data_IF_473829397662
#
_entry.id   IF_473829397662
#
_cell.length_a   1.000
_cell.length_b   1.000
_cell.length_c   1.000
_cell.angle_alpha   90.00
_cell.angle_beta   90.00
_cell.angle_gamma   90.00
#
_symmetry.space_group_name_H-M   'P 1'
#
loop_
_entity.id
_entity.type
_entity.pdbx_description
1 polymer ?
#
# COMPACT_ATOMS: atom_id res chain seq x y z
N UNK A 1 -38.28 -44.70 -23.90
CA UNK A 1 -37.07 -45.59 -24.12
C UNK A 1 -36.88 -45.28 -25.69
N UNK A 2 -35.59 -44.64 -26.13
CA UNK A 2 -35.67 -44.68 -27.56
C UNK A 2 -34.88 -46.27 -28.17
N UNK A 3 -35.69 -46.44 -28.84
CA UNK A 3 -35.19 -47.50 -29.48
C UNK A 3 -33.91 -47.55 -30.10
N UNK A 4 -33.14 -48.63 -30.27
CA UNK A 4 -31.80 -48.29 -31.06
C UNK A 4 -31.19 -48.35 -32.39
N UNK A 5 -32.40 -47.92 -33.25
CA UNK A 5 -32.80 -47.50 -34.55
C UNK A 5 -32.20 -45.95 -34.50
N UNK A 6 -33.30 -45.34 -33.65
CA UNK A 6 -32.76 -44.01 -33.09
C UNK A 6 -32.12 -43.55 -32.69
N UNK A 7 -31.32 -44.24 -31.71
CA UNK A 7 -29.82 -44.37 -31.74
C UNK A 7 -28.79 -44.34 -32.01
N UNK A 8 -29.26 -44.92 -33.50
CA UNK A 8 -28.29 -45.86 -33.93
C UNK A 8 -28.42 -44.86 -35.61
N UNK A 9 -29.88 -44.15 -35.84
CA UNK A 9 -29.42 -42.81 -36.29
C UNK A 9 -28.89 -41.19 -36.32
N UNK A 10 -29.47 -41.29 -34.59
CA UNK A 10 -28.38 -40.04 -34.42
C UNK A 10 -27.48 -39.89 -33.88
N UNK A 11 -26.01 -41.05 -33.92
CA UNK A 11 -25.11 -41.23 -33.59
C UNK A 11 -24.03 -41.05 -35.05
N UNK A 12 -25.03 -41.73 -36.14
CA UNK A 12 -24.50 -41.65 -37.23
C UNK A 12 -24.78 -40.23 -38.14
N UNK A 13 -25.87 -39.74 -38.17
CA UNK A 13 -25.96 -38.52 -38.50
C UNK A 13 -25.02 -37.37 -37.29
N UNK A 14 -24.49 -37.36 -36.13
CA UNK A 14 -23.62 -36.52 -35.96
C UNK A 14 -21.77 -36.96 -36.43
N UNK A 15 -21.81 -38.50 -36.68
CA UNK A 15 -20.50 -38.96 -37.30
C UNK A 15 -20.94 -38.14 -39.04
N UNK A 16 -21.84 -38.38 -39.40
CA UNK A 16 -21.88 -36.77 -41.02
C UNK A 16 -21.86 -36.13 -40.93
N UNK A 17 -21.35 -35.35 -39.79
CA UNK A 17 -21.16 -33.83 -39.78
C UNK A 17 -22.43 -32.71 -38.85
N UNK A 18 -23.45 -33.48 -38.55
CA UNK A 18 -24.53 -32.97 -38.16
C UNK A 18 -24.19 -32.07 -37.01
N UNK A 19 -25.30 -31.19 -36.84
CA UNK A 19 -25.11 -30.75 -34.86
C UNK A 19 -25.88 -31.28 -34.47
N UNK A 20 -25.79 -31.68 -32.68
CA UNK A 20 -26.46 -32.29 -31.96
C UNK A 20 -27.64 -31.95 -31.69
N UNK A 21 -28.35 -30.79 -32.05
CA UNK A 21 -30.15 -30.60 -32.55
C UNK A 21 -30.40 -31.15 -33.91
N UNK A 22 -29.18 -31.08 -34.90
CA UNK A 22 -30.15 -30.96 -36.27
C UNK A 22 -30.43 -32.98 -36.54
N UNK A 23 -29.04 -33.33 -35.44
CA UNK A 23 -29.31 -34.94 -35.16
C UNK A 23 -30.54 -35.44 -34.24
N UNK A 24 -30.82 -34.87 -33.41
CA UNK A 24 -32.21 -34.87 -32.18
C UNK A 24 -32.87 -34.26 -33.21
N UNK A 25 -33.47 -33.55 -34.19
CA UNK A 25 -34.69 -33.34 -35.12
C UNK A 25 -34.73 -34.62 -35.79
N UNK A 26 -34.07 -34.74 -36.74
CA UNK A 26 -33.78 -36.01 -37.59
C UNK A 26 -34.10 -37.22 -36.70
N UNK A 27 -33.71 -37.61 -35.81
CA UNK A 27 -33.78 -39.01 -35.18
C UNK A 27 -35.22 -38.95 -34.29
N UNK A 28 -35.96 -37.38 -34.22
CA UNK A 28 -37.34 -37.55 -33.32
C UNK A 28 -37.04 -37.69 -31.83
N UNK A 29 -35.74 -36.68 -31.01
CA UNK A 29 -35.36 -37.42 -29.92
C UNK A 29 -34.68 -35.82 -28.87
N UNK A 30 -34.37 -35.72 -27.82
CA UNK A 30 -34.14 -34.82 -27.03
C UNK A 30 -32.13 -34.72 -27.60
N UNK A 31 -31.58 -33.34 -27.69
CA UNK A 31 -30.45 -33.31 -28.31
C UNK A 31 -30.04 -33.49 -26.78
N UNK A 32 -29.99 -33.73 -25.48
CA UNK A 32 -29.35 -34.42 -24.65
C UNK A 32 -28.90 -35.84 -24.54
N UNK A 33 -29.94 -36.48 -25.05
CA UNK A 33 -30.03 -37.92 -25.68
C UNK A 33 -28.92 -38.56 -26.45
N UNK A 34 -28.69 -37.38 -27.74
CA UNK A 34 -27.91 -38.01 -28.72
C UNK A 34 -26.31 -37.63 -28.70
N UNK A 35 -26.35 -36.61 -27.30
CA UNK A 35 -25.34 -36.33 -26.83
C UNK A 35 -24.46 -37.13 -25.71
N UNK A 36 -25.34 -37.90 -24.83
CA UNK A 36 -25.09 -39.30 -24.24
C UNK A 36 -24.63 -40.22 -24.98
N UNK A 37 -25.28 -40.79 -25.91
CA UNK A 37 -24.93 -41.60 -26.70
C UNK A 37 -23.86 -41.38 -27.86
N UNK A 38 -23.49 -40.13 -27.98
CA UNK A 38 -22.46 -40.22 -28.91
C UNK A 38 -20.88 -40.14 -27.89
N UNK A 39 -21.18 -40.03 -26.66
CA UNK A 39 -20.19 -39.92 -25.53
C UNK A 39 -19.95 -41.55 -25.17
N UNK A 40 -20.77 -41.88 -25.18
CA UNK A 40 -20.88 -43.23 -25.51
C UNK A 40 -19.67 -44.44 -26.82
N UNK A 41 -20.65 -43.70 -27.40
CA UNK A 41 -19.58 -44.07 -28.84
C UNK A 41 -18.11 -44.05 -28.91
N UNK A 42 -17.75 -42.56 -28.11
CA UNK A 42 -16.55 -41.91 -28.61
C UNK A 42 -16.71 -41.00 -29.54
N UNK A 43 -17.62 -40.60 -29.62
CA UNK A 43 -17.71 -39.53 -31.01
C UNK A 43 -17.68 -38.34 -30.26
N UNK A 44 -16.66 -37.45 -30.21
CA UNK A 44 -16.55 -36.07 -29.80
C UNK A 44 -17.19 -35.02 -30.81
N UNK A 45 -18.57 -34.56 -30.47
CA UNK A 45 -19.04 -33.33 -31.73
C UNK A 45 -17.77 -32.25 -31.80
N UNK A 46 -17.50 -32.11 -33.51
CA UNK A 46 -16.65 -30.72 -33.46
C UNK A 46 -17.45 -29.38 -33.17
N UNK A 47 -17.00 -28.87 -32.02
CA UNK A 47 -17.32 -27.63 -31.55
C UNK A 47 -17.25 -26.80 -32.66
N UNK A 48 -18.14 -25.64 -32.24
CA UNK A 48 -17.53 -24.15 -33.82
C UNK A 48 -16.45 -23.66 -33.14
N UNK A 49 -15.52 -23.40 -34.41
CA UNK A 49 -14.18 -22.76 -34.14
C UNK A 49 -14.83 -21.58 -33.27
N UNK A 50 -13.45 -21.44 -32.13
CA UNK A 50 -13.49 -20.51 -31.85
C UNK A 50 -13.54 -18.77 -32.86
N UNK A 51 -13.63 -17.88 -32.96
CA UNK A 51 -13.96 -16.78 -33.54
C UNK A 51 -13.50 -15.86 -32.66
N UNK A 52 -11.80 -15.32 -32.52
CA UNK A 52 -11.34 -14.28 -32.04
C UNK A 52 -11.73 -12.95 -32.62
N UNK A 53 -12.25 -12.12 -32.32
CA UNK A 53 -12.26 -11.04 -32.68
C UNK A 53 -11.35 -9.91 -32.07
N UNK A 54 -10.39 -8.88 -32.43
CA UNK A 54 -9.93 -7.68 -32.21
C UNK A 54 -10.88 -6.94 -31.53
N UNK A 55 -10.18 -6.53 -30.50
CA UNK A 55 -10.17 -5.22 -29.37
C UNK A 55 -11.40 -4.46 -30.04
N UNK A 56 -10.77 -3.79 -30.97
CA UNK A 56 -11.82 -2.42 -32.14
C UNK A 56 -12.98 -2.80 -32.34
N UNK A 57 -13.30 -4.06 -32.94
CA UNK A 57 -14.17 -4.95 -33.38
C UNK A 57 -15.27 -5.21 -31.84
N UNK A 58 -14.66 -5.59 -31.25
CA UNK A 58 -15.65 -5.94 -29.64
C UNK A 58 -16.01 -5.05 -29.54
N UNK A 59 -14.90 -3.53 -29.13
CA UNK A 59 -15.80 -2.29 -28.96
C UNK A 59 -16.58 -1.88 -29.93
N UNK A 60 -16.82 -1.86 -30.97
CA UNK A 60 -17.47 -1.64 -32.32
C UNK A 60 -19.09 -2.51 -31.51
N UNK A 61 -19.10 -4.05 -31.54
CA UNK A 61 -19.66 -4.59 -31.26
C UNK A 61 -21.02 -3.83 -30.18
N UNK A 62 -19.85 -4.00 -29.08
CA UNK A 62 -20.55 -3.29 -27.86
C UNK A 62 -21.37 -1.76 -28.13
N UNK A 63 -20.74 -0.89 -28.71
CA UNK A 63 -21.41 -0.06 -28.85
C UNK A 63 -22.34 0.20 -29.41
N UNK A 64 -22.59 -0.44 -30.77
CA UNK A 64 -24.07 -1.16 -31.03
C UNK A 64 -24.90 -1.27 -30.10
N UNK A 65 -24.75 -2.46 -29.63
CA UNK A 65 -25.71 -3.65 -28.51
C UNK A 65 -26.28 -2.07 -27.89
N UNK A 66 -24.99 -1.41 -26.99
CA UNK A 66 -25.23 -0.12 -26.50
C UNK A 66 -26.50 1.01 -26.58
N UNK A 67 -26.47 1.14 -28.25
CA UNK A 67 -27.59 1.89 -29.09
C UNK A 67 -28.80 1.47 -29.35
N UNK A 68 -28.71 0.37 -28.78
CA UNK A 68 -30.11 -0.63 -28.38
C UNK A 68 -30.39 -1.63 -29.79
N UNK A 69 -29.19 -2.37 -30.69
CA UNK A 69 -29.40 -3.43 -31.11
C UNK A 69 -29.39 -4.59 -31.02
N UNK A 70 -30.08 -5.22 -31.61
CA UNK A 70 -30.24 -7.01 -30.72
C UNK A 70 -28.82 -7.33 -30.83
N UNK A 71 -28.16 -7.95 -29.48
CA UNK A 71 -27.13 -8.99 -29.86
C UNK A 71 -27.01 -10.10 -30.49
N UNK A 72 -28.37 -10.67 -30.72
CA UNK A 72 -28.64 -11.90 -31.45
C UNK A 72 -28.26 -11.32 -32.92
N UNK A 73 -28.62 -10.52 -33.67
CA UNK A 73 -28.35 -9.75 -35.18
C UNK A 73 -26.47 -9.45 -34.85
N UNK A 74 -26.07 -9.03 -34.46
CA UNK A 74 -25.15 -8.55 -33.98
C UNK A 74 -23.74 -9.48 -33.91
N UNK A 75 -24.13 -10.47 -33.37
CA UNK A 75 -23.60 -12.13 -32.78
C UNK A 75 -23.73 -12.28 -34.29
N UNK A 76 -24.41 -12.49 -35.03
CA UNK A 76 -24.89 -13.15 -36.48
C UNK A 76 -23.97 -12.91 -37.20
N UNK A 77 -23.69 -11.05 -37.51
CA UNK A 77 -23.02 -10.42 -38.36
C UNK A 77 -21.80 -10.65 -38.47
N UNK A 78 -21.12 -10.95 -37.18
CA UNK A 78 -19.65 -11.14 -36.49
C UNK A 78 -19.29 -12.03 -36.81
N UNK A 79 -19.98 -13.23 -36.47
CA UNK A 79 -19.61 -14.62 -36.26
C UNK A 79 -19.58 -14.85 -34.82
N UNK A 80 -19.97 -14.48 -33.64
CA UNK A 80 -19.94 -15.13 -32.65
C UNK A 80 -21.08 -14.95 -31.95
N UNK A 81 -21.04 -15.42 -30.92
CA UNK A 81 -22.50 -15.80 -30.00
C UNK A 81 -23.37 -14.53 -29.38
N UNK A 82 -24.97 -14.45 -29.33
CA UNK A 82 -25.02 -12.49 -28.48
C UNK A 82 -24.92 -13.00 -27.57
N UNK A 83 -24.54 -13.85 -26.66
CA UNK A 83 -24.53 -13.68 -25.41
C UNK A 83 -23.03 -13.36 -24.78
N UNK A 84 -22.35 -13.54 -26.02
CA UNK A 84 -20.91 -13.01 -25.84
C UNK A 84 -20.95 -11.44 -25.88
N UNK A 85 -21.46 -10.72 -26.40
CA UNK A 85 -22.04 -9.43 -27.11
C UNK A 85 -22.37 -8.77 -25.64
N UNK A 86 -23.33 -9.45 -25.22
CA UNK A 86 -23.60 -8.95 -23.76
C UNK A 86 -23.03 -9.03 -22.26
N UNK A 87 -22.06 -10.19 -22.77
CA UNK A 87 -21.44 -10.30 -22.08
C UNK A 87 -20.02 -9.04 -21.83
N UNK A 88 -19.41 -8.68 -22.84
CA UNK A 88 -18.45 -7.53 -23.37
C UNK A 88 -19.06 -6.62 -22.83
N UNK A 89 -20.79 -5.99 -23.02
CA UNK A 89 -21.16 -4.70 -22.53
C UNK A 89 -20.89 -4.95 -20.93
N UNK A 90 -21.30 -5.85 -20.41
CA UNK A 90 -21.23 -5.89 -19.03
C UNK A 90 -20.13 -5.71 -18.60
N UNK A 91 -18.98 -6.50 -18.85
CA UNK A 91 -17.38 -6.74 -18.68
C UNK A 91 -16.67 -4.73 -19.01
N UNK A 92 -17.06 -4.54 -19.78
CA UNK A 92 -16.77 -2.95 -20.40
C UNK A 92 -17.45 -1.65 -19.16
N UNK A 93 -18.65 -1.73 -18.56
CA UNK A 93 -18.76 -1.32 -17.27
C UNK A 93 -18.33 -1.64 -16.13
N UNK A 94 -18.06 -2.78 -15.89
CA UNK A 94 -17.88 -3.59 -14.50
C UNK A 94 -16.52 -3.14 -14.67
N UNK A 95 -15.79 -3.35 -15.33
CA UNK A 95 -13.52 -3.46 -15.43
C UNK A 95 -13.73 -2.43 -16.61
N UNK A 96 -13.68 -1.71 -17.01
CA UNK A 96 -13.35 -0.74 -18.18
C UNK A 96 -12.97 -1.56 -19.72
N UNK A 97 -12.48 -0.58 -20.63
CA UNK A 97 -11.66 -1.14 -21.93
C UNK A 97 -10.59 -2.23 -21.83
N UNK A 98 -9.52 -1.68 -20.81
CA UNK A 98 -8.71 -3.17 -20.62
C UNK A 98 -8.93 -4.51 -20.35
N UNK A 99 -10.21 -4.61 -19.97
CA UNK A 99 -10.54 -6.06 -19.32
C UNK A 99 -10.98 -6.50 -20.96
N UNK A 100 -11.61 -6.09 -22.24
CA UNK A 100 -11.60 -6.93 -23.38
C UNK A 100 -10.31 -6.91 -24.07
N UNK A 101 -9.27 -6.33 -23.90
CA UNK A 101 -7.84 -6.71 -24.78
C UNK A 101 -7.42 -7.60 -24.15
N UNK A 102 -6.80 -8.32 -25.77
CA UNK A 102 -5.65 -9.40 -24.93
C UNK A 102 -4.50 -8.77 -24.22
N UNK A 103 -3.33 -9.68 -24.02
CA UNK A 103 -2.33 -9.35 -23.27
C UNK A 103 -1.37 -8.98 -24.52
N UNK A 104 -1.49 -9.54 -25.79
CA UNK A 104 -0.94 -9.01 -26.94
C UNK A 104 -1.40 -7.47 -27.43
N UNK A 105 -2.53 -6.98 -27.24
CA UNK A 105 -3.56 -5.63 -27.62
C UNK A 105 -2.75 -4.85 -26.13
N UNK A 106 -2.94 -5.12 -25.29
CA UNK A 106 -2.45 -4.21 -24.14
C UNK A 106 -0.70 -3.94 -24.01
N UNK A 107 -0.31 -4.77 -25.00
CA UNK A 107 1.07 -4.80 -25.04
C UNK A 107 1.55 -3.90 -26.49
N UNK A 108 0.73 -3.90 -27.29
CA UNK A 108 1.07 -3.43 -28.79
C UNK A 108 0.74 -1.71 -28.16
N UNK A 109 -0.62 -1.76 -27.07
CA UNK A 109 -0.73 -0.29 -26.39
C UNK A 109 0.09 0.22 -25.57
N UNK A 110 0.99 -0.51 -24.81
CA UNK A 110 2.01 -0.09 -23.71
C UNK A 110 2.71 1.21 -24.46
N UNK A 111 2.94 1.98 -23.74
CA UNK A 111 3.91 3.15 -24.50
C UNK A 111 5.24 2.71 -24.94
N UNK A 112 5.42 3.23 -26.08
CA UNK A 112 7.08 2.35 -26.35
C UNK A 112 7.70 2.95 -25.24
N UNK A 113 8.99 2.31 -24.76
CA UNK A 113 10.06 2.88 -24.02
C UNK A 113 10.60 3.31 -24.18
N UNK A 114 10.24 4.40 -23.07
CA UNK A 114 10.98 5.36 -23.04
C UNK A 114 12.21 5.63 -24.17
N UNK A 115 12.73 6.70 -24.80
CA UNK A 115 14.34 6.54 -25.59
C UNK A 115 15.42 6.70 -24.19
N UNK A 116 16.59 6.43 -24.27
CA UNK A 116 17.22 6.23 -23.34
C UNK A 116 18.16 7.75 -22.93
N UNK A 117 18.19 8.19 -21.85
CA UNK A 117 18.60 9.10 -21.55
C UNK A 117 19.38 10.01 -22.20
N UNK A 118 19.21 10.84 -23.22
CA UNK A 118 20.20 11.56 -23.94
C UNK A 118 21.64 11.55 -22.83
N UNK A 119 22.67 11.09 -23.62
CA UNK A 119 24.25 11.67 -22.78
C UNK A 119 24.68 12.38 -22.12
N UNK A 120 23.66 14.18 -22.13
CA UNK A 120 23.40 15.30 -21.60
C UNK A 120 23.11 14.75 -20.31
N UNK A 121 21.99 14.12 -20.40
CA UNK A 121 20.85 13.62 -18.99
C UNK A 121 21.98 12.80 -18.55
N UNK A 122 22.33 11.91 -19.01
CA UNK A 122 23.16 10.86 -18.16
C UNK A 122 24.35 11.47 -17.57
N UNK A 123 25.28 12.87 -18.34
CA UNK A 123 26.13 13.13 -17.65
C UNK A 123 25.59 14.36 -16.52
N UNK A 124 24.22 14.68 -16.63
CA UNK A 124 23.69 15.63 -15.48
C UNK A 124 23.43 15.01 -14.49
N UNK A 125 22.80 13.98 -14.58
CA UNK A 125 22.54 13.03 -13.41
C UNK A 125 23.44 12.22 -12.75
N UNK A 126 24.83 12.03 -12.80
CA UNK A 126 26.19 11.70 -12.54
C UNK A 126 26.18 13.00 -12.12
N UNK A 127 26.19 14.12 -12.55
CA UNK A 127 26.82 15.24 -12.26
C UNK A 127 26.43 15.95 -10.52
N UNK A 128 24.72 15.63 -10.50
CA UNK A 128 24.29 15.69 -9.44
C UNK A 128 24.50 14.68 -8.55
N UNK A 129 24.70 13.38 -8.61
CA UNK A 129 25.15 12.20 -7.99
C UNK A 129 26.61 12.37 -7.31
N UNK A 130 27.50 12.96 -7.88
CA UNK A 130 28.98 13.13 -7.50
C UNK A 130 28.73 14.68 -6.37
N UNK A 131 27.88 15.83 -6.81
CA UNK A 131 27.20 16.61 -5.76
C UNK A 131 27.41 16.68 -4.47
N UNK A 132 26.04 15.45 -4.61
CA UNK A 132 25.15 14.77 -3.58
C UNK A 132 26.59 13.79 -2.42
N UNK A 133 27.35 13.68 -3.30
CA UNK A 133 28.52 12.88 -2.34
C UNK A 133 29.42 13.59 -1.79
N UNK A 134 30.11 14.39 -2.73
CA UNK A 134 31.08 15.95 -1.94
C UNK A 134 30.11 16.52 -0.72
N UNK A 135 29.17 16.46 -1.17
CA UNK A 135 28.41 17.33 -0.07
C UNK A 135 28.33 16.81 1.65
N UNK A 136 27.90 15.06 1.02
CA UNK A 136 27.91 14.03 2.28
C UNK A 136 29.22 14.37 2.84
N UNK A 137 30.54 14.61 2.36
CA UNK A 137 31.63 14.34 2.66
C UNK A 137 31.89 15.14 3.29
N UNK A 138 32.11 16.51 2.76
CA UNK A 138 32.05 17.91 3.29
C UNK A 138 31.61 17.91 4.75
N UNK A 139 29.81 17.52 4.74
CA UNK A 139 29.85 17.47 6.27
C UNK A 139 30.08 16.50 7.17
N UNK A 140 30.26 15.05 6.58
CA UNK A 140 30.97 14.00 7.38
C UNK A 140 32.44 14.60 8.41
N UNK A 141 33.17 15.16 7.41
CA UNK A 141 34.74 15.85 7.77
C UNK A 141 34.53 16.98 8.84
N UNK A 142 32.76 17.70 8.63
CA UNK A 142 32.84 18.93 9.42
C UNK A 142 32.53 18.30 10.93
N UNK A 143 31.28 17.61 10.46
CA UNK A 143 31.12 16.81 12.05
C UNK A 143 32.09 15.88 12.49
N UNK A 144 32.71 15.17 12.05
CA UNK A 144 33.98 14.23 12.65
C UNK A 144 35.03 14.79 13.47
N UNK A 145 35.26 16.28 12.54
CA UNK A 145 36.53 17.34 12.58
C UNK A 145 38.00 16.52 12.24
N UNK A 146 37.62 15.38 11.43
CA UNK A 146 38.84 14.81 11.00
C UNK A 146 38.91 15.16 9.31
N UNK A 147 40.42 15.09 9.05
CA UNK A 147 40.91 15.49 8.01
C UNK A 147 40.78 14.34 6.88
N UNK A 148 40.87 14.61 5.93
CA UNK A 148 40.05 14.02 4.34
C UNK A 148 40.58 12.35 4.73
N UNK A 149 39.59 11.66 4.96
CA UNK A 149 39.09 10.35 4.98
C UNK A 149 37.97 10.07 6.38
N UNK A 150 37.24 11.02 6.27
CA UNK A 150 36.06 10.73 7.11
C UNK A 150 34.84 9.96 6.71
N UNK A 151 34.86 8.76 7.45
CA UNK A 151 33.75 7.76 6.59
C UNK A 151 32.32 8.29 6.90
N UNK A 152 30.99 8.55 6.15
CA UNK A 152 29.75 8.62 6.60
C UNK A 152 29.01 7.59 7.56
N UNK A 153 30.30 6.26 7.40
CA UNK A 153 29.90 4.76 8.04
C UNK A 153 29.90 5.11 9.64
N UNK A 154 30.76 6.09 9.69
CA UNK A 154 31.54 6.70 11.16
C UNK A 154 30.45 7.52 11.71
N UNK A 155 29.14 8.02 11.35
CA UNK A 155 28.65 9.06 11.59
C UNK A 155 27.14 8.61 12.47
N UNK A 156 27.27 8.67 13.85
CA UNK A 156 25.91 7.87 14.58
C UNK A 156 24.49 8.30 13.74
N UNK A 157 24.00 7.59 13.88
CA UNK A 157 22.15 8.19 12.94
C UNK A 157 21.58 9.20 13.94
N UNK A 158 22.38 10.03 14.93
CA UNK A 158 21.64 11.06 15.08
C UNK A 158 22.89 12.34 13.82
N UNK A 159 24.01 11.93 13.96
CA UNK A 159 24.60 13.23 13.64
C UNK A 159 24.04 12.82 11.73
N UNK A 160 23.62 11.59 11.14
CA UNK A 160 23.70 11.17 9.64
C UNK A 160 22.54 11.93 9.58
N UNK A 161 21.12 12.16 10.81
CA UNK A 161 19.79 12.68 11.33
C UNK A 161 19.77 14.54 10.63
N UNK A 162 21.43 14.33 11.28
CA UNK A 162 21.34 16.51 11.24
C UNK A 162 21.83 16.34 9.94
N UNK A 163 22.66 15.87 9.41
CA UNK A 163 23.31 15.87 8.71
C UNK A 163 22.32 16.11 7.16
N UNK A 164 21.68 15.08 6.69
CA UNK A 164 20.02 14.83 6.16
C UNK A 164 19.36 15.90 6.20
N UNK A 165 18.99 16.86 7.26
CA UNK A 165 18.17 17.85 7.55
C UNK A 165 19.05 19.09 6.76
N UNK A 166 20.09 19.27 6.75
CA UNK A 166 21.00 20.46 6.17
C UNK A 166 21.21 19.89 4.76
N UNK A 167 20.98 19.05 4.54
CA UNK A 167 21.26 18.72 3.20
C UNK A 167 19.53 18.43 1.90
N UNK A 168 18.72 18.04 3.06
CA UNK A 168 17.75 17.76 2.03
C UNK A 168 16.76 18.88 1.42
N UNK A 169 17.19 20.29 1.70
CA UNK A 169 17.23 21.15 0.53
C UNK A 169 17.26 21.70 -0.72
N UNK A 170 18.30 20.96 -0.97
CA UNK A 170 18.87 20.88 -1.90
C UNK A 170 18.71 19.72 -2.66
N UNK A 171 19.42 18.73 -2.42
CA UNK A 171 18.88 17.37 -3.35
C UNK A 171 17.89 16.34 -3.08
N UNK A 172 17.14 16.82 -2.15
CA UNK A 172 15.83 15.96 -2.35
C UNK A 172 16.11 14.90 -1.12
N UNK A 173 14.94 14.94 -0.10
CA UNK A 173 14.89 14.08 1.41
C UNK A 173 15.71 12.49 0.49
N UNK A 174 15.05 12.19 0.17
CA UNK A 174 14.80 10.52 -0.52
C UNK A 174 16.61 10.29 -1.05
N UNK A 175 16.93 10.74 -1.56
CA UNK A 175 18.52 11.05 -2.36
C UNK A 175 19.22 10.78 -1.40
N UNK A 176 18.95 11.90 -0.33
CA UNK A 176 19.84 12.01 0.82
C UNK A 176 20.16 10.86 1.74
N UNK A 177 18.70 10.34 1.94
CA UNK A 177 18.79 9.20 2.91
C UNK A 177 19.27 7.92 2.40
N UNK A 178 18.62 7.51 1.47
CA UNK A 178 19.68 6.91 0.35
C UNK A 178 21.41 6.78 0.24
N UNK A 179 21.64 7.83 0.19
CA UNK A 179 23.24 8.21 0.31
C UNK A 179 23.65 8.21 1.57
N UNK A 180 23.07 8.57 2.70
CA UNK A 180 23.70 8.29 4.14
C UNK A 180 23.14 6.88 4.45
N UNK A 181 22.57 5.74 3.97
CA UNK A 181 22.03 4.35 4.26
C UNK A 181 20.83 4.46 5.80
N UNK A 182 20.48 6.17 5.55
CA UNK A 182 19.09 6.23 7.09
C UNK A 182 17.83 5.58 6.58
N UNK A 183 17.48 5.16 7.59
CA UNK A 183 16.33 4.87 6.98
C UNK A 183 15.24 6.03 7.50
N UNK A 184 13.82 6.22 6.67
CA UNK A 184 13.22 7.44 6.79
C UNK A 184 12.67 7.82 8.38
N UNK A 185 12.11 6.25 8.82
CA UNK A 185 11.43 6.67 10.15
C UNK A 185 12.22 6.58 10.75
N UNK A 186 13.51 6.26 10.79
CA UNK A 186 15.40 7.13 12.04
C UNK A 186 15.31 7.93 12.20
N UNK A 187 14.95 8.81 10.44
CA UNK A 187 15.14 10.31 10.68
C UNK A 187 14.49 11.11 11.94
N UNK A 188 12.95 10.92 10.56
CA UNK A 188 11.73 11.55 12.04
C UNK A 188 11.78 11.55 13.20
N UNK A 189 12.28 10.06 13.99
CA UNK A 189 12.35 9.92 15.13
C UNK A 189 13.32 10.42 15.40
N UNK A 190 14.83 11.09 14.91
CA UNK A 190 15.67 11.54 15.17
C UNK A 190 14.99 13.21 15.78
N UNK A 191 14.72 13.57 14.35
CA UNK A 191 13.96 15.12 13.99
C UNK A 191 13.45 15.37 15.12
N UNK A 192 12.07 14.72 15.61
CA UNK A 192 11.13 14.80 16.93
C UNK A 192 11.84 14.42 17.93
N UNK A 193 13.39 13.85 18.24
CA UNK A 193 13.58 14.22 19.58
C UNK A 193 15.04 15.44 19.33
N UNK A 194 14.85 16.38 18.45
CA UNK A 194 16.23 17.16 18.03
C UNK A 194 15.13 19.06 18.25
N UNK A 195 13.87 18.51 17.87
CA UNK A 195 12.92 19.46 17.81
C UNK A 195 12.93 20.26 19.40
N UNK A 196 13.29 21.19 19.82
CA UNK A 196 13.24 21.65 21.12
C UNK A 196 12.46 21.50 21.88
N UNK A 197 12.45 20.78 23.13
CA UNK A 197 11.97 20.71 24.22
C UNK A 197 9.95 20.83 24.17
N UNK A 198 9.93 19.40 23.36
CA UNK A 198 8.07 19.85 23.46
C UNK A 198 7.55 20.48 25.01
N UNK A 199 8.34 19.84 26.20
CA UNK A 199 7.38 19.83 27.35
C UNK A 199 7.81 21.03 27.97
N UNK A 200 9.15 22.11 26.91
CA UNK A 200 9.83 23.77 27.75
C UNK A 200 8.02 24.01 28.51
N UNK A 201 7.19 24.60 27.54
CA UNK A 201 6.15 25.33 28.34
C UNK A 201 5.84 24.01 29.66
N UNK A 202 5.33 23.62 29.49
CA UNK A 202 4.98 22.85 30.78
C UNK A 202 5.87 22.33 31.72
N UNK A 203 7.27 22.01 30.93
CA UNK A 203 8.17 22.41 32.07
C UNK A 203 8.44 23.41 33.15
N UNK A 204 8.32 24.56 32.79
CA UNK A 204 8.00 25.59 33.72
C UNK A 204 6.77 25.33 34.17
N UNK A 205 5.97 25.44 33.92
CA UNK A 205 4.41 25.09 34.77
C UNK A 205 4.69 24.59 35.63
N UNK A 206 5.02 22.93 35.75
CA UNK A 206 5.39 21.95 36.56
C UNK A 206 6.20 22.18 37.82
N UNK A 207 7.38 23.05 37.33
CA UNK A 207 8.11 23.98 38.40
C UNK A 207 7.87 24.30 39.03
N UNK A 208 7.15 25.33 38.39
CA UNK A 208 6.34 26.51 39.09
C UNK A 208 5.75 26.16 40.33
N UNK A 209 4.46 25.21 39.92
CA UNK A 209 3.55 24.59 41.01
C UNK A 209 4.13 23.81 41.52
N UNK A 210 5.58 22.83 41.25
CA UNK A 210 6.15 22.20 42.51
C UNK A 210 6.98 23.13 43.76
N UNK A 211 7.24 24.66 43.20
CA UNK A 211 7.93 25.43 43.79
C UNK A 211 7.15 26.34 44.79
N UNK A 212 6.24 26.54 44.41
CA UNK A 212 4.90 27.17 45.23
C UNK A 212 4.28 25.94 46.17
N UNK A 213 4.36 25.03 46.01
CA UNK A 213 3.74 23.95 46.74
C UNK A 213 5.01 23.62 47.80
N UNK A 214 5.86 24.23 48.00
CA UNK A 214 7.18 23.83 49.05
C UNK A 214 7.56 22.39 48.91
N UNK A 215 8.19 22.10 47.30
CA UNK A 215 7.97 20.41 47.25
C UNK A 215 7.30 19.58 47.71
N UNK A 216 6.13 20.09 48.40
CA UNK A 216 5.59 18.82 49.09
C UNK A 216 4.78 17.85 47.98
N UNK A 217 3.95 18.77 47.07
CA UNK A 217 3.32 17.87 45.78
C UNK A 217 4.22 17.14 44.96
N UNK A 218 3.60 15.70 44.84
CA UNK A 218 3.74 14.88 43.70
C UNK A 218 3.33 15.17 42.37
N UNK A 219 3.76 14.19 41.73
CA UNK A 219 2.83 14.66 39.90
C UNK A 219 1.53 14.94 40.46
N UNK A 220 0.45 13.91 40.93
CA UNK A 220 -0.53 13.75 40.98
C UNK A 220 -1.61 14.95 42.09
N UNK A 221 -0.83 15.74 42.39
CA UNK A 221 -0.85 16.59 43.25
C UNK A 221 -0.92 17.88 42.04
N UNK A 222 0.19 18.02 41.86
CA UNK A 222 0.86 18.91 40.60
C UNK A 222 0.08 19.21 39.35
N UNK A 223 -0.66 17.13 38.89
CA UNK A 223 -1.12 17.57 38.03
C UNK A 223 -2.53 17.99 37.71
N UNK A 224 -2.78 17.93 39.31
CA UNK A 224 -4.65 18.27 39.58
C UNK A 224 -4.47 20.04 39.78
N UNK A 225 -3.41 20.60 40.55
CA UNK A 225 -3.11 22.26 40.13
C UNK A 225 -3.07 22.57 38.79
N UNK A 226 -2.50 22.01 38.48
CA UNK A 226 -2.48 22.55 36.68
C UNK A 226 -3.36 22.47 35.74
N UNK A 227 -4.54 21.41 36.23
CA UNK A 227 -5.35 21.05 35.54
C UNK A 227 -6.71 22.37 35.82
N UNK A 228 -6.86 22.71 37.28
CA UNK A 228 -7.49 23.87 38.02
C UNK A 228 -7.43 24.97 37.54
N UNK A 229 -5.86 25.43 36.90
CA UNK A 229 -5.45 26.53 35.75
C UNK A 229 -5.38 26.34 34.71
N UNK A 230 -6.58 25.60 34.36
CA UNK A 230 -6.54 25.50 33.06
C UNK A 230 -5.66 24.60 31.84
N UNK A 231 -4.78 24.09 31.99
CA UNK A 231 -3.45 23.53 31.70
C UNK A 231 -4.19 21.99 31.37
N UNK A 232 -4.04 21.98 29.84
CA UNK A 232 -4.59 20.65 29.60
C UNK A 232 -2.79 20.01 29.08
N UNK A 233 -2.63 19.07 30.16
CA UNK A 233 -1.59 17.76 30.09
C UNK A 233 -1.97 16.78 31.22
N UNK A 234 -1.73 15.39 29.97
CA UNK A 234 -2.11 14.30 31.07
C UNK A 234 -0.84 14.11 32.32
N UNK A 235 -1.78 13.31 32.84
CA UNK A 235 -0.64 12.93 34.55
C UNK A 235 0.60 12.49 34.21
N UNK A 236 0.23 11.49 32.92
CA UNK A 236 1.72 10.75 32.34
C UNK A 236 2.72 11.30 31.85
N UNK A 237 2.44 12.70 31.39
CA UNK A 237 3.31 13.23 30.45
C UNK A 237 3.67 14.70 32.00
N UNK A 238 3.02 15.26 32.96
CA UNK A 238 3.32 15.79 34.24
C UNK A 238 4.77 14.66 34.79
N UNK A 239 4.07 13.44 35.20
CA UNK A 239 5.14 12.27 35.90
C UNK A 239 6.68 12.42 35.20
N UNK A 240 6.29 12.29 33.60
CA UNK A 240 7.86 12.19 33.22
C UNK A 240 9.04 13.67 32.98
N UNK A 241 7.71 14.87 33.43
CA UNK A 241 8.65 15.89 33.39
C UNK A 241 9.26 15.94 34.44
N UNK A 242 8.16 15.92 35.78
CA UNK A 242 8.86 15.99 36.64
C UNK A 242 10.11 15.03 37.32
N UNK A 243 9.95 13.61 37.17
CA UNK A 243 11.33 12.76 36.98
C UNK A 243 12.62 13.57 36.25
N UNK A 244 12.47 13.77 35.06
CA UNK A 244 13.51 14.31 34.18
C UNK A 244 13.88 15.28 34.56
N UNK A 245 13.07 16.48 35.44
CA UNK A 245 13.40 17.71 36.13
C UNK A 245 14.02 17.41 38.03
N UNK A 246 14.21 16.11 38.15
CA UNK A 246 14.25 15.75 39.62
C UNK A 246 13.45 16.13 40.60
N UNK A 247 12.31 16.54 40.20
CA UNK A 247 11.20 17.43 41.48
C UNK A 247 10.44 16.00 41.87
N UNK A 248 11.07 15.74 43.23
CA UNK A 248 10.62 15.06 44.05
C UNK A 248 10.03 15.43 45.13
N UNK A 249 8.49 14.82 45.37
CA UNK A 249 7.60 15.64 46.59
C UNK A 249 8.43 14.88 47.87
N UNK A 250 8.59 15.78 48.95
CA UNK A 250 9.09 15.59 49.97
C UNK A 250 8.23 14.87 50.86
N UNK A 251 8.85 13.20 51.29
CA UNK A 251 8.28 12.28 51.93
C UNK A 251 8.27 12.23 53.62
N UNK A 252 7.34 12.56 54.25
CA UNK A 252 8.07 12.68 55.49
C UNK A 252 8.08 10.99 56.43
N UNK A 253 9.77 11.17 56.80
CA UNK A 253 10.18 9.95 57.53
C UNK A 253 9.63 9.34 58.43
N UNK A 254 8.68 8.22 57.82
CA UNK A 254 8.29 7.26 59.10
C UNK A 254 8.53 6.99 60.03
N UNK A 255 8.36 7.91 61.33
CA UNK A 255 8.86 7.58 62.73
C UNK A 255 8.80 6.27 62.91
N UNK A 256 9.81 5.59 63.33
CA UNK A 256 9.46 4.15 63.92
C UNK A 256 9.15 4.29 65.24
N UNK A 257 8.20 3.96 65.65
CA UNK A 257 7.31 3.48 66.68
C UNK A 257 8.46 3.39 68.15
N UNK A 258 7.82 4.54 69.01
CA UNK A 258 9.11 4.37 70.21
C UNK A 258 7.85 4.49 71.45
N UNK A 259 7.57 3.03 72.11
CA UNK A 259 6.95 3.41 73.60
C UNK A 259 7.49 3.99 74.46
N UNK A 260 8.62 4.90 74.41
CA UNK A 260 9.30 5.68 75.34
C UNK A 260 8.94 7.00 75.55
N UNK A 261 7.78 7.63 76.55
CA UNK A 261 7.33 8.58 76.94
C UNK A 261 8.10 10.04 77.09
N UNK A 262 9.34 9.43 77.41
CA UNK A 262 10.28 10.26 78.01
C UNK A 262 10.35 10.42 79.61
N UNK A 263 11.66 10.78 79.98
CA UNK A 263 11.73 11.24 81.49
C UNK A 263 10.98 12.72 81.48
N UNK A 264 9.72 12.46 82.62
CA UNK A 264 9.28 13.63 83.15
C UNK A 264 10.19 14.13 84.34
N UNK A 265 10.73 15.30 83.83
CA UNK A 265 11.15 15.98 84.81
C UNK A 265 11.77 15.66 86.45
N UNK A 266 13.02 15.81 86.42
CA UNK A 266 14.02 15.64 87.91
C UNK A 266 13.55 15.04 88.68
#
# INVERSE_FOLDING_TARGET
MYDDDTRALAVEAVGAGFTMREAAELAGCSASAVSAWCRSAGLRPKSKPRVYLPFEEKMGLVARYEAGERAADLAAEAGVTGPAVTWWARRLREEGALALMTDDEAMALAPEPAEPPSELEALRARCEELELENAILAGTVEILKKDPGADPADLTAAERAALAESLRGRFGLPRVLAALSLPRSTFYHRLSRAAADRDAGIRALVAEEFRASGGRYGYRRVHAALRARGVVASEKRVRRVMREEGLEAARPRRRRYSSYAGEEGR
#
